data_IF_321820025658
#
_entry.id   IF_321820025658
#
_cell.length_a   1.000
_cell.length_b   1.000
_cell.length_c   1.000
_cell.angle_alpha   90.00
_cell.angle_beta   90.00
_cell.angle_gamma   90.00
#
_symmetry.space_group_name_H-M   'P 1'
#
loop_
_entity.id
_entity.type
_entity.pdbx_description
1 polymer ?
#
# COMPACT_ATOMS: atom_id res chain seq x y z
N UNK A 1 2.68 -24.99 -15.83
CA UNK A 1 3.52 -23.90 -15.50
C UNK A 1 4.15 -24.02 -13.58
N UNK A 2 5.39 -24.56 -13.47
CA UNK A 2 5.74 -24.64 -12.28
C UNK A 2 6.12 -23.59 -11.43
N UNK A 3 5.39 -22.87 -10.50
CA UNK A 3 5.63 -21.61 -9.60
C UNK A 3 7.01 -22.44 -8.61
N UNK A 4 8.11 -21.89 -8.89
CA UNK A 4 8.90 -21.78 -7.75
C UNK A 4 8.57 -21.14 -6.90
N UNK A 5 8.63 -21.44 -5.01
CA UNK A 5 8.79 -20.65 -4.76
C UNK A 5 10.06 -20.25 -4.51
N UNK A 6 10.41 -18.43 -4.34
CA UNK A 6 11.49 -17.95 -4.14
C UNK A 6 11.76 -18.30 -2.57
N UNK A 7 12.69 -19.06 -2.70
CA UNK A 7 13.73 -19.41 -1.08
C UNK A 7 13.40 -18.19 -0.29
N UNK A 8 13.45 -17.27 0.21
CA UNK A 8 14.30 -16.63 1.51
C UNK A 8 15.51 -17.27 1.63
N UNK A 9 16.48 -16.11 1.36
CA UNK A 9 18.00 -16.20 1.57
C UNK A 9 17.93 -16.54 2.84
N UNK A 10 17.98 -18.03 3.25
CA UNK A 10 18.53 -18.03 4.94
C UNK A 10 20.54 -17.82 4.19
N UNK A 11 20.64 -16.83 5.05
CA UNK A 11 22.17 -16.51 4.42
C UNK A 11 22.61 -15.48 5.15
N UNK A 12 23.36 -15.79 6.57
CA UNK A 12 24.07 -15.22 7.05
C UNK A 12 25.05 -14.85 6.92
N UNK A 13 25.42 -13.49 5.93
CA UNK A 13 26.75 -12.56 5.58
C UNK A 13 27.16 -12.01 6.65
N UNK A 14 28.20 -12.21 7.61
CA UNK A 14 28.48 -11.51 8.85
C UNK A 14 29.28 -10.35 7.82
N UNK A 15 29.03 -8.97 8.72
CA UNK A 15 29.63 -7.63 8.48
C UNK A 15 30.59 -7.22 7.92
N UNK A 16 30.22 -6.42 6.44
CA UNK A 16 31.24 -4.99 6.13
C UNK A 16 30.58 -3.94 5.95
N UNK A 17 31.18 -3.12 6.05
CA UNK A 17 30.74 -1.96 6.16
C UNK A 17 30.31 -1.55 4.82
N UNK A 18 29.36 -1.25 4.69
CA UNK A 18 28.89 -0.48 3.07
C UNK A 18 27.99 -1.31 2.82
N UNK A 19 27.32 -2.31 3.00
CA UNK A 19 25.77 -3.16 2.44
C UNK A 19 24.81 -2.57 3.41
N UNK A 20 24.12 -1.21 3.17
CA UNK A 20 22.91 -1.10 3.03
C UNK A 20 21.57 -1.95 2.60
N UNK A 21 21.40 -2.86 3.18
CA UNK A 21 20.50 -3.49 2.82
C UNK A 21 19.15 -2.63 2.50
N UNK A 22 18.50 -2.96 1.04
CA UNK A 22 17.43 -2.01 0.32
C UNK A 22 16.24 -1.50 1.82
N UNK A 23 15.11 -1.29 2.15
CA UNK A 23 13.81 -0.99 2.87
C UNK A 23 13.02 -1.59 1.53
N UNK A 24 12.37 -2.17 1.86
CA UNK A 24 11.19 -2.38 0.71
C UNK A 24 10.30 -3.10 1.39
N UNK A 25 9.03 -2.56 1.02
CA UNK A 25 7.82 -2.57 1.25
C UNK A 25 7.24 -2.85 0.40
N UNK A 26 5.86 -3.88 0.21
CA UNK A 26 5.05 -4.17 -0.13
C UNK A 26 3.70 -3.55 -0.26
N UNK A 27 2.24 -3.33 -1.14
CA UNK A 27 1.37 -2.31 -0.78
C UNK A 27 0.21 -3.53 -0.77
N UNK A 28 -0.79 -3.02 -0.01
CA UNK A 28 -2.10 -4.12 -0.22
C UNK A 28 -2.07 -5.02 0.62
N UNK A 29 -1.30 -4.72 2.09
CA UNK A 29 -1.26 -5.69 3.13
C UNK A 29 -3.06 -5.88 3.74
N UNK A 30 -3.13 -6.91 3.99
CA UNK A 30 -4.38 -7.21 4.87
C UNK A 30 -3.79 -6.76 6.25
N UNK A 31 -5.18 -6.26 6.44
CA UNK A 31 -4.82 -6.19 8.31
C UNK A 31 -6.67 -5.96 9.09
N UNK A 32 -6.71 -6.56 10.32
CA UNK A 32 -8.25 -6.78 10.14
C UNK A 32 -9.33 -5.84 10.32
N UNK A 33 -9.18 -4.51 10.06
CA UNK A 33 -10.39 -3.06 9.81
C UNK A 33 -9.77 -2.88 8.82
N UNK A 34 -9.50 -3.56 7.83
CA UNK A 34 -9.46 -3.43 6.48
C UNK A 34 -10.36 -3.20 5.46
N UNK A 35 -10.76 -1.80 4.96
CA UNK A 35 -12.40 -1.33 5.17
C UNK A 35 -13.06 -1.88 3.65
N UNK A 36 -11.69 -3.00 2.91
CA UNK A 36 -12.17 -3.44 1.38
C UNK A 36 -11.37 -5.04 1.38
N UNK A 37 -11.39 -5.48 2.26
CA UNK A 37 -10.51 -6.73 2.98
C UNK A 37 -10.80 -7.67 1.51
N UNK A 38 -11.28 -7.80 1.01
CA UNK A 38 -10.84 -8.64 -1.19
C UNK A 38 -10.42 -8.05 -1.81
N UNK A 39 -10.15 -6.58 -1.33
CA UNK A 39 -8.88 -6.33 -2.27
C UNK A 39 -7.45 -6.28 -1.59
N UNK A 40 -7.07 -6.78 -0.44
CA UNK A 40 -6.14 -6.77 0.06
C UNK A 40 -5.49 -8.31 -0.08
N UNK A 41 -4.11 -8.39 -0.51
CA UNK A 41 -3.33 -9.70 -0.18
C UNK A 41 -3.62 -10.78 1.28
N UNK A 42 -4.91 -11.46 1.38
CA UNK A 42 -5.05 -12.00 2.64
C UNK A 42 -3.92 -12.77 3.16
N UNK A 43 -2.97 -13.34 2.64
CA UNK A 43 -1.57 -14.35 2.89
C UNK A 43 -0.40 -13.61 3.22
N UNK A 44 -0.38 -11.66 3.56
CA UNK A 44 0.61 -10.58 3.32
C UNK A 44 -0.33 -9.70 4.71
N UNK A 45 0.30 -10.02 5.76
CA UNK A 45 -0.30 -9.13 7.00
C UNK A 45 0.62 -8.03 6.84
N UNK A 46 -0.36 -6.82 7.68
CA UNK A 46 0.59 -5.19 7.28
C UNK A 46 1.41 -5.00 8.80
N UNK A 47 2.97 -4.94 8.13
CA UNK A 47 3.41 -4.06 8.89
C UNK A 47 3.26 -3.13 10.01
N UNK A 48 2.28 -1.98 8.66
CA UNK A 48 2.33 -0.85 8.73
C UNK A 48 0.99 -0.38 7.96
N UNK A 49 -0.22 0.14 8.69
CA UNK A 49 -1.42 1.07 8.39
C UNK A 49 -1.57 2.58 8.60
N UNK A 50 -1.24 3.04 7.16
CA UNK A 50 -1.21 4.33 6.99
C UNK A 50 -2.78 4.69 6.73
N UNK A 51 -2.76 5.82 7.05
CA UNK A 51 -3.86 6.84 6.60
C UNK A 51 -3.28 7.92 5.64
N UNK A 52 -3.92 7.63 4.27
CA UNK A 52 -3.71 8.29 3.15
C UNK A 52 -4.74 9.68 2.76
N UNK A 53 -5.83 10.11 3.50
CA UNK A 53 -6.19 10.86 3.16
C UNK A 53 -5.99 12.26 3.36
N UNK A 54 -4.84 12.41 3.65
CA UNK A 54 -3.67 13.72 3.80
C UNK A 54 -3.60 14.08 2.20
N UNK A 55 -3.21 12.81 1.21
CA UNK A 55 -2.56 13.24 0.04
C UNK A 55 -3.81 12.92 -1.14
N UNK A 56 -5.28 12.47 -0.78
CA UNK A 56 -5.85 11.71 -1.15
C UNK A 56 -6.54 13.03 -2.64
N UNK A 57 -6.45 13.92 -2.50
CA UNK A 57 -6.47 15.00 -4.30
C UNK A 57 -4.94 13.98 -4.88
N UNK A 58 -3.98 14.33 -4.88
CA UNK A 58 -2.96 13.47 -5.58
C UNK A 58 -2.99 11.77 -5.99
N UNK A 59 -3.90 11.42 -5.32
CA UNK A 59 -4.25 9.82 -5.26
C UNK A 59 -5.32 9.43 -6.10
N UNK A 60 -6.76 10.63 -6.34
CA UNK A 60 -7.49 10.69 -6.96
C UNK A 60 -7.01 11.45 -8.34
N UNK A 61 -6.09 12.47 -8.71
CA UNK A 61 -5.33 12.75 -10.10
C UNK A 61 -4.91 11.44 -10.91
N UNK A 62 -3.67 10.62 -9.73
CA UNK A 62 -3.49 9.47 -10.53
C UNK A 62 -4.23 8.43 -10.57
N UNK A 63 -5.35 8.25 -10.11
CA UNK A 63 -6.22 7.59 -10.50
C UNK A 63 -7.05 7.94 -11.68
N UNK A 64 -7.31 9.06 -11.64
CA UNK A 64 -8.10 9.41 -13.10
C UNK A 64 -7.13 9.47 -14.33
N UNK A 65 -5.73 9.25 -14.32
CA UNK A 65 -5.26 9.12 -15.29
C UNK A 65 -5.45 7.84 -15.90
N UNK A 66 -6.13 6.83 -15.09
CA UNK A 66 -6.01 5.37 -15.58
C UNK A 66 -7.94 5.06 -15.69
N UNK A 67 -7.70 6.04 -17.18
CA UNK A 67 -8.81 6.18 -17.86
C UNK A 67 -9.85 5.06 -18.51
N UNK A 68 -9.28 3.77 -18.67
CA UNK A 68 -9.57 2.53 -18.74
C UNK A 68 -9.97 1.45 -17.43
N UNK A 69 -9.40 1.59 -16.59
CA UNK A 69 -9.49 1.32 -14.95
C UNK A 69 -10.45 1.64 -14.34
N UNK A 70 -10.80 2.85 -14.50
CA UNK A 70 -11.66 4.26 -13.73
C UNK A 70 -12.99 2.79 -13.49
N UNK A 71 -13.62 3.14 -14.84
CA UNK A 71 -15.03 2.34 -15.14
C UNK A 71 -15.30 1.25 -13.89
N UNK A 72 -14.49 0.26 -14.17
CA UNK A 72 -14.24 -1.14 -12.96
C UNK A 72 -14.24 -0.98 -11.73
N UNK A 73 -13.60 0.04 -11.02
CA UNK A 73 -13.87 0.24 -9.41
C UNK A 73 -15.12 1.56 -9.23
N UNK A 74 -15.06 2.04 -10.09
CA UNK A 74 -17.06 3.23 -9.94
C UNK A 74 -18.07 1.99 -9.68
N UNK A 75 -17.59 1.15 -11.24
CA UNK A 75 -19.32 0.34 -10.98
C UNK A 75 -19.06 -1.01 -9.60
N UNK A 76 -17.83 -1.54 -9.65
CA UNK A 76 -17.92 -2.37 -8.27
C UNK A 76 -18.47 -1.26 -7.04
N UNK A 77 -17.65 -0.35 -6.57
CA UNK A 77 -17.91 0.54 -5.01
C UNK A 77 -19.70 0.83 -5.38
N UNK A 78 -20.11 1.82 -6.57
CA UNK A 78 -21.26 1.53 -6.66
C UNK A 78 -22.30 0.48 -6.54
N UNK A 79 -22.22 -0.62 -6.99
CA UNK A 79 -22.76 -2.01 -6.70
C UNK A 79 -22.68 -2.42 -5.34
N UNK A 80 -21.59 -1.90 -4.68
CA UNK A 80 -21.98 -2.43 -3.02
C UNK A 80 -22.42 -1.49 -2.12
N UNK A 81 -22.28 -0.21 -2.46
CA UNK A 81 -23.07 0.96 -1.92
C UNK A 81 -25.06 0.91 -2.78
N UNK A 82 -25.00 0.75 -3.55
CA UNK A 82 -26.10 0.73 -3.67
C UNK A 82 -26.86 1.92 -4.33
N UNK A 83 -25.65 2.50 -5.28
CA UNK A 83 -25.93 3.98 -5.31
C UNK A 83 -24.46 4.08 -6.09
N UNK A 84 -24.94 5.05 -7.09
CA UNK A 84 -23.57 5.75 -8.30
C UNK A 84 -22.74 6.83 -7.32
N UNK A 85 -21.19 6.01 -7.77
CA UNK A 85 -20.18 6.79 -6.83
C UNK A 85 -19.44 7.61 -7.83
N UNK A 86 -18.22 8.22 -7.55
CA UNK A 86 -17.15 8.64 -8.20
C UNK A 86 -16.16 8.39 -7.97
N UNK A 87 -15.10 8.66 -8.14
CA UNK A 87 -13.83 7.81 -8.43
C UNK A 87 -12.70 7.92 -7.13
N UNK A 88 -13.33 9.21 -6.58
CA UNK A 88 -12.89 9.67 -5.54
C UNK A 88 -13.72 9.09 -4.26
N UNK A 89 -14.55 8.60 -4.42
CA UNK A 89 -15.40 8.00 -3.00
C UNK A 89 -15.27 6.61 -3.04
N UNK A 90 -14.38 5.99 -4.44
CA UNK A 90 -13.81 4.55 -5.20
C UNK A 90 -12.27 4.59 -4.41
N UNK A 91 -11.65 5.71 -3.63
CA UNK A 91 -10.64 5.20 -3.20
C UNK A 91 -10.53 5.29 -2.09
N UNK A 92 -9.37 4.13 -1.06
CA UNK A 92 -9.06 3.45 0.13
C UNK A 92 -8.32 5.20 0.82
N UNK A 93 -8.64 5.39 1.77
CA UNK A 93 -8.63 6.88 2.89
C UNK A 93 -7.10 6.04 3.47
N UNK A 94 -7.18 4.46 3.67
CA UNK A 94 -6.15 3.84 4.79
C UNK A 94 -5.75 2.42 3.69
N UNK A 95 -4.36 2.53 3.74
CA UNK A 95 -3.21 1.47 3.52
C UNK A 95 -2.38 0.68 3.99
N UNK A 96 -2.40 -0.29 3.98
CA UNK A 96 -2.11 -1.65 4.55
C UNK A 96 -0.35 -1.53 3.67
N UNK A 97 0.92 -1.78 3.93
CA UNK A 97 2.28 -2.15 3.54
C UNK A 97 2.78 -3.49 4.60
N UNK A 98 3.54 -4.30 3.87
CA UNK A 98 4.12 -5.31 4.43
C UNK A 98 5.73 -4.65 4.08
N UNK A 99 6.47 -5.56 5.28
CA UNK A 99 7.96 -5.30 4.90
C UNK A 99 8.43 -6.54 4.26
N UNK A 100 9.74 -6.58 3.52
CA UNK A 100 10.03 -7.32 3.03
C UNK A 100 11.46 -7.62 3.33
N UNK A 101 11.95 -6.20 3.33
CA UNK A 101 13.37 -6.33 4.03
C UNK A 101 13.88 -4.47 4.94
N UNK A 102 14.22 -5.06 5.69
CA UNK A 102 14.56 -3.52 6.55
C UNK A 102 14.00 -4.11 7.98
N UNK A 103 14.32 -3.40 9.18
CA UNK A 103 14.28 -3.74 10.11
C UNK A 103 12.75 -3.18 10.75
N UNK A 104 12.03 -3.77 11.73
CA UNK A 104 10.70 -2.99 12.25
C UNK A 104 10.65 -1.74 12.51
N UNK A 105 11.90 -1.02 13.40
CA UNK A 105 11.87 0.24 13.20
C UNK A 105 12.97 0.96 12.66
N UNK A 106 12.98 0.73 11.29
CA UNK A 106 13.56 1.40 10.01
C UNK A 106 13.38 3.26 10.21
N UNK A 107 14.17 2.85 9.33
CA UNK A 107 13.89 5.01 8.74
C UNK A 107 12.67 5.34 8.05
N UNK A 108 12.32 4.39 7.01
CA UNK A 108 11.17 4.48 6.47
C UNK A 108 9.76 5.15 7.59
N UNK A 109 9.69 3.39 8.18
CA UNK A 109 8.51 3.65 9.08
C UNK A 109 8.64 4.84 10.07
N UNK A 110 9.80 5.22 10.53
CA UNK A 110 9.61 6.28 11.15
C UNK A 110 9.62 7.48 10.70
N UNK A 111 9.60 7.74 9.49
CA UNK A 111 9.03 8.73 8.74
C UNK A 111 7.41 8.84 8.11
N UNK A 112 7.43 7.66 7.77
CA UNK A 112 5.91 7.39 7.54
C UNK A 112 4.94 7.33 8.71
N UNK A 113 5.31 6.91 9.88
CA UNK A 113 4.54 7.19 11.18
C UNK A 113 4.00 8.57 11.11
N UNK A 114 5.19 9.76 11.71
CA UNK A 114 5.25 10.73 11.78
C UNK A 114 4.32 11.82 10.60
N UNK A 115 4.00 11.09 9.10
CA UNK A 115 3.75 11.87 8.02
C UNK A 115 2.21 12.25 8.17
N UNK A 116 2.28 13.41 8.04
CA UNK A 116 1.04 14.38 7.71
C UNK A 116 0.37 14.46 6.46
N UNK A 117 0.90 13.94 5.63
CA UNK A 117 1.26 14.45 4.35
C UNK A 117 1.80 16.36 4.05
N UNK A 118 2.40 16.18 3.04
CA UNK A 118 2.78 17.93 2.70
C UNK A 118 1.40 18.70 1.59
N UNK A 119 1.22 19.81 1.78
CA UNK A 119 0.76 20.30 1.01
C UNK A 119 1.36 21.20 0.34
N UNK A 120 1.50 20.41 -1.49
CA UNK A 120 2.86 20.94 -2.09
C UNK A 120 1.83 22.28 -3.19
N UNK A 121 2.12 23.15 -2.67
CA UNK A 121 1.62 24.56 -3.26
C UNK A 121 2.32 24.55 -4.50
N UNK A 122 1.66 24.11 -5.83
CA UNK A 122 2.30 24.74 -7.08
C UNK A 122 2.36 26.05 -7.28
#
# INVERSE_FOLDING_TARGET
>A
ASLRKLSSPSGRGAGGEGDVQPLLYTFAANFPEHPRPRLANADDPADLVLDVSPVLDKKEAAALCHKTQNPLFVRRRSQELGRPVTVREALLTVEGLHRLFGAPDDTLMKLLTGWQGEKVTR
#
